data_IF_932863365909
#
_entry.id   IF_932863365909
#
_cell.length_a   1.000
_cell.length_b   1.000
_cell.length_c   1.000
_cell.angle_alpha   90.00
_cell.angle_beta   90.00
_cell.angle_gamma   90.00
#
_symmetry.space_group_name_H-M   'P 1'
#
loop_
_entity.id
_entity.type
_entity.pdbx_description
1 polymer ?
#
# COMPACT_ATOMS: atom_id res chain seq x y z
N UNK A 1 1.67 -19.92 56.95
CA UNK A 1 0.80 -19.72 56.28
C UNK A 1 1.70 -18.77 54.62
N UNK A 2 2.78 -18.68 54.61
CA UNK A 2 3.30 -17.41 53.76
C UNK A 2 3.61 -18.67 52.54
N UNK A 3 3.96 -19.79 53.06
CA UNK A 3 4.26 -19.93 51.41
C UNK A 3 2.78 -20.31 50.28
N UNK A 4 1.56 -20.82 50.84
CA UNK A 4 0.49 -20.36 49.85
C UNK A 4 0.26 -18.89 49.37
N UNK A 5 1.11 -18.10 49.78
CA UNK A 5 0.96 -16.75 49.05
C UNK A 5 1.82 -17.05 47.45
N UNK A 6 2.83 -16.98 48.10
CA UNK A 6 4.11 -17.23 46.66
C UNK A 6 3.63 -18.31 45.79
N UNK A 7 3.45 -19.46 46.34
CA UNK A 7 2.84 -20.69 45.14
C UNK A 7 1.82 -19.21 44.39
N UNK A 8 0.63 -19.22 44.81
CA UNK A 8 -0.98 -18.53 44.10
C UNK A 8 0.05 -17.02 43.24
N UNK A 9 0.91 -16.47 44.11
CA UNK A 9 1.38 -15.91 43.01
C UNK A 9 2.21 -15.99 41.49
N UNK A 10 2.85 -16.81 41.73
CA UNK A 10 3.79 -17.83 40.93
C UNK A 10 2.87 -17.99 40.18
N UNK A 11 2.04 -19.04 40.52
CA UNK A 11 0.99 -19.67 39.20
C UNK A 11 0.03 -18.27 38.79
N UNK A 12 -0.12 -17.25 39.10
CA UNK A 12 -0.93 -16.04 38.43
C UNK A 12 -0.08 -15.42 37.36
N UNK A 13 1.64 -15.17 37.86
CA UNK A 13 2.66 -15.15 37.18
C UNK A 13 3.05 -15.75 35.63
N UNK A 14 2.90 -17.25 36.26
CA UNK A 14 2.88 -17.87 35.25
C UNK A 14 1.70 -17.86 33.57
N UNK A 15 0.25 -18.25 34.40
CA UNK A 15 -0.76 -17.88 33.90
C UNK A 15 -0.99 -16.66 33.13
N UNK A 16 -0.25 -15.40 33.50
CA UNK A 16 -0.19 -14.02 32.92
C UNK A 16 0.79 -13.99 31.29
N UNK A 17 1.92 -14.69 31.83
CA UNK A 17 2.90 -14.95 30.80
C UNK A 17 2.39 -15.54 29.40
N UNK A 18 1.90 -17.03 30.01
CA UNK A 18 1.14 -17.81 29.13
C UNK A 18 0.26 -17.27 27.96
N UNK A 19 -1.14 -16.42 28.77
CA UNK A 19 -1.64 -15.64 28.03
C UNK A 19 -1.15 -14.17 27.40
N UNK A 20 -0.38 -13.90 27.75
CA UNK A 20 0.04 -12.68 27.01
C UNK A 20 1.10 -13.35 25.51
N UNK A 21 2.12 -14.50 25.70
CA UNK A 21 2.35 -15.23 24.63
C UNK A 21 1.16 -15.56 23.69
N UNK A 22 0.15 -16.29 23.98
CA UNK A 22 -0.50 -16.86 23.00
C UNK A 22 -1.08 -15.58 22.43
N UNK A 23 -1.32 -14.36 22.94
CA UNK A 23 -2.24 -13.37 22.46
C UNK A 23 -1.21 -12.86 21.20
N UNK A 24 0.19 -12.49 21.54
CA UNK A 24 1.28 -11.78 20.65
C UNK A 24 1.20 -13.03 19.29
N UNK A 25 0.85 -14.26 19.71
CA UNK A 25 1.18 -15.30 18.68
C UNK A 25 -0.26 -14.87 17.52
N UNK A 26 -1.02 -14.71 18.44
CA UNK A 26 -2.36 -14.38 17.39
C UNK A 26 -2.65 -13.16 16.57
N UNK A 27 -2.11 -12.07 17.30
CA UNK A 27 -1.49 -10.23 16.74
C UNK A 27 -0.37 -10.96 15.89
N UNK A 28 0.46 -12.14 15.94
CA UNK A 28 1.87 -11.83 14.32
C UNK A 28 0.88 -12.36 13.23
N UNK A 29 -0.23 -13.63 13.76
CA UNK A 29 -1.17 -14.36 12.61
C UNK A 29 -2.12 -13.55 12.12
N UNK A 30 -2.91 -12.96 12.82
CA UNK A 30 -3.90 -11.54 12.09
C UNK A 30 -3.41 -10.90 11.32
N UNK A 31 -2.10 -10.15 11.88
CA UNK A 31 -1.53 -9.46 10.71
C UNK A 31 -0.91 -9.59 9.75
N UNK A 32 -0.07 -11.00 9.79
CA UNK A 32 0.40 -11.89 8.43
C UNK A 32 -0.90 -12.03 7.48
N UNK A 33 -1.93 -12.53 7.63
CA UNK A 33 -3.34 -12.58 7.25
C UNK A 33 -3.27 -11.50 5.91
N UNK A 34 -3.35 -10.54 7.17
CA UNK A 34 -3.68 -9.40 6.37
C UNK A 34 -2.91 -8.73 5.37
N UNK A 35 -1.20 -9.07 5.66
CA UNK A 35 -0.49 -8.62 4.38
C UNK A 35 -0.96 -9.63 3.24
N UNK A 36 -0.86 -10.82 3.61
CA UNK A 36 -1.36 -11.96 2.62
C UNK A 36 -2.36 -11.88 2.13
N UNK A 37 -3.34 -11.06 2.84
CA UNK A 37 -4.83 -10.72 2.12
C UNK A 37 -4.89 -9.57 1.09
N UNK A 38 -3.40 -8.26 1.46
CA UNK A 38 -3.50 -7.29 1.01
C UNK A 38 -2.57 -7.98 -0.77
N UNK A 39 -1.98 -8.92 -0.79
CA UNK A 39 -0.68 -9.18 -1.49
C UNK A 39 -1.87 -9.80 -2.45
N UNK A 40 -2.66 -10.52 -2.78
CA UNK A 40 -3.25 -11.70 -3.29
C UNK A 40 -4.67 -11.08 -3.79
N UNK A 41 -5.30 -9.59 -3.19
CA UNK A 41 -6.67 -9.17 -3.42
C UNK A 41 -6.20 -8.33 -4.98
N UNK A 42 -5.01 -8.04 -5.69
CA UNK A 42 -4.53 -7.75 -6.90
C UNK A 42 -3.10 -7.76 -6.82
N UNK A 43 -2.68 -7.79 -7.90
CA UNK A 43 -1.28 -7.89 -8.34
C UNK A 43 -1.02 -7.12 -10.31
N UNK A 44 0.33 -7.01 -10.30
CA UNK A 44 0.77 -6.44 -11.49
C UNK A 44 0.09 -7.07 -12.74
N UNK A 45 -0.83 -6.29 -13.64
CA UNK A 45 -1.08 -6.90 -15.01
C UNK A 45 -0.06 -6.14 -15.61
N UNK A 46 -1.11 -6.49 -16.64
CA UNK A 46 -0.69 -5.83 -18.49
C UNK A 46 -1.30 -3.87 -18.02
N UNK A 47 -0.15 -2.95 -17.98
CA UNK A 47 -0.66 -1.76 -18.19
C UNK A 47 -1.21 -1.00 -19.48
N UNK A 48 -2.22 -0.66 -20.14
CA UNK A 48 -2.43 0.40 -21.66
C UNK A 48 -2.06 1.63 -21.19
N UNK A 49 -0.84 1.37 -22.07
CA UNK A 49 -1.03 3.26 -22.13
C UNK A 49 -1.40 3.61 -23.89
N UNK A 50 -1.00 5.29 -23.82
CA UNK A 50 -1.24 5.62 -25.01
C UNK A 50 -1.04 5.36 -26.19
N UNK A 51 -1.06 5.62 -27.65
CA UNK A 51 -0.33 4.77 -28.79
C UNK A 51 0.76 5.45 -28.71
N UNK A 52 1.11 6.88 -28.61
CA UNK A 52 2.15 7.71 -28.47
C UNK A 52 3.55 6.92 -27.59
N UNK A 53 3.38 6.40 -26.77
CA UNK A 53 4.09 5.57 -25.18
C UNK A 53 4.05 4.32 -25.21
N UNK A 54 5.22 3.65 -25.71
CA UNK A 54 5.95 2.52 -25.25
C UNK A 54 5.99 2.29 -24.07
N UNK A 55 5.29 0.55 -23.21
CA UNK A 55 5.87 0.53 -22.21
C UNK A 55 7.42 -0.12 -22.36
N UNK A 56 8.22 0.67 -21.74
CA UNK A 56 9.35 -0.12 -21.58
C UNK A 56 9.74 -1.02 -20.35
N UNK A 57 8.38 -1.02 -19.33
CA UNK A 57 8.75 -2.11 -18.39
C UNK A 57 6.80 -2.09 -17.87
N UNK A 58 6.58 -3.04 -16.92
CA UNK A 58 5.32 -3.01 -16.67
C UNK A 58 4.95 -2.02 -15.11
N UNK A 59 4.37 -0.86 -15.34
CA UNK A 59 4.60 0.46 -14.91
C UNK A 59 4.11 0.59 -14.03
N UNK A 60 3.35 -0.08 -13.27
CA UNK A 60 2.18 -0.05 -12.54
C UNK A 60 2.70 -0.79 -10.89
N UNK A 61 3.97 -1.16 -11.15
CA UNK A 61 4.58 -1.45 -9.52
C UNK A 61 4.43 -0.63 -8.51
N UNK A 62 4.53 0.69 -8.52
CA UNK A 62 5.04 1.82 -8.08
C UNK A 62 3.54 2.21 -7.01
N UNK A 63 2.91 2.13 -8.16
CA UNK A 63 1.27 2.56 -7.60
C UNK A 63 0.75 1.42 -6.50
N UNK A 64 1.05 0.06 -7.12
CA UNK A 64 0.71 -1.06 -6.30
C UNK A 64 1.47 -0.86 -4.95
N UNK A 65 3.13 -0.96 -4.98
CA UNK A 65 3.61 -0.83 -3.40
C UNK A 65 2.85 0.06 -2.12
N UNK A 66 2.96 1.65 -3.14
CA UNK A 66 2.09 2.26 -2.20
C UNK A 66 1.18 1.97 -2.07
N UNK A 67 0.13 1.49 -2.57
CA UNK A 67 -1.46 1.69 -2.39
C UNK A 67 -1.52 0.31 -1.06
N UNK A 68 -1.48 -0.84 -1.44
CA UNK A 68 -0.73 -2.20 -0.51
C UNK A 68 -0.12 -1.19 0.91
N UNK A 69 0.74 -1.50 0.68
CA UNK A 69 1.62 -0.04 2.14
C UNK A 69 0.86 0.80 2.76
N UNK A 70 0.08 1.84 1.97
CA UNK A 70 -0.51 2.47 2.33
C UNK A 70 -2.05 2.47 3.66
N UNK A 71 -2.24 0.95 2.55
CA UNK A 71 -3.89 0.14 2.90
C UNK A 71 -3.45 -0.65 4.71
N UNK A 72 -2.23 -1.20 4.23
CA UNK A 72 -1.95 -2.14 5.50
C UNK A 72 -1.80 -0.97 6.73
N UNK A 73 -0.75 0.15 6.85
CA UNK A 73 -0.82 1.22 7.92
C UNK A 73 -2.01 1.97 8.36
N UNK A 74 -2.97 2.24 7.57
CA UNK A 74 -4.23 3.41 8.02
C UNK A 74 -5.38 2.43 8.20
N UNK A 75 -5.60 1.38 7.22
CA UNK A 75 -6.42 0.70 6.89
C UNK A 75 -7.58 0.87 5.72
N UNK A 76 -8.40 -0.43 5.11
CA UNK A 76 -8.89 0.13 4.18
C UNK A 76 -9.98 1.05 4.38
N UNK A 77 -10.28 2.22 3.14
CA UNK A 77 -10.94 3.34 3.95
C UNK A 77 -10.48 4.34 4.66
N UNK A 78 -9.48 4.29 4.87
CA UNK A 78 -8.93 4.72 6.04
C UNK A 78 -7.59 5.94 5.40
N UNK A 79 -7.47 5.88 3.73
CA UNK A 79 -5.99 6.83 3.39
C UNK A 79 -6.54 7.97 2.39
N UNK A 80 -8.22 7.82 2.29
CA UNK A 80 -8.72 9.00 1.85
C UNK A 80 -10.18 9.02 2.55
N UNK A 81 -11.09 10.23 2.32
CA UNK A 81 -12.61 10.28 2.29
C UNK A 81 -13.24 10.33 1.17
N UNK A 82 -14.32 9.70 0.46
CA UNK A 82 -14.77 9.61 -0.84
C UNK A 82 -16.27 9.83 -0.70
N UNK A 83 -17.07 10.78 -1.62
CA UNK A 83 -18.24 10.46 -1.89
C UNK A 83 -18.47 10.59 -3.18
N UNK A 84 -19.78 10.40 -3.90
CA UNK A 84 -20.14 10.38 -5.22
C UNK A 84 -21.53 11.23 -5.22
N UNK A 85 -21.29 12.30 -6.11
CA UNK A 85 -22.61 12.88 -6.27
C UNK A 85 -22.57 13.08 -7.99
N UNK A 86 -23.75 13.16 -8.49
CA UNK A 86 -23.96 13.38 -9.88
C UNK A 86 -23.16 12.72 -10.92
N UNK A 87 -22.92 11.79 -10.84
CA UNK A 87 -21.46 10.95 -11.60
C UNK A 87 -20.20 11.34 -11.05
N UNK A 88 -19.91 12.13 -10.45
CA UNK A 88 -18.30 12.98 -10.20
C UNK A 88 -17.93 12.37 -8.86
N UNK A 89 -16.75 11.52 -8.62
CA UNK A 89 -16.66 10.97 -7.34
C UNK A 89 -15.48 12.22 -6.90
N UNK A 90 -15.70 12.40 -5.30
CA UNK A 90 -15.06 13.44 -4.92
C UNK A 90 -14.07 12.69 -3.59
N UNK A 91 -12.78 12.89 -3.80
CA UNK A 91 -11.93 12.29 -2.98
C UNK A 91 -11.02 13.48 -1.93
N UNK A 92 -11.09 13.17 -0.98
CA UNK A 92 -10.21 14.22 -0.11
C UNK A 92 -8.83 13.61 0.96
N UNK A 93 -7.46 13.31 0.76
CA UNK A 93 -6.59 13.24 0.90
C UNK A 93 -6.40 13.49 2.77
N UNK A 94 -4.90 12.75 2.72
CA UNK A 94 -4.57 13.15 4.05
C UNK A 94 -4.04 13.87 4.25
N UNK A 95 -3.48 15.12 3.26
CA UNK A 95 -2.67 15.90 3.57
C UNK A 95 -3.82 17.27 3.32
N UNK A 96 -5.34 17.10 3.22
CA UNK A 96 -6.57 18.12 2.71
C UNK A 96 -6.60 18.33 1.35
N UNK A 97 -5.53 17.86 0.53
CA UNK A 97 -6.06 17.96 -0.50
C UNK A 97 -7.32 17.21 -1.76
N UNK A 98 -7.95 17.77 -2.37
CA UNK A 98 -9.33 17.71 -2.89
C UNK A 98 -9.04 17.26 -4.61
N UNK A 99 -9.10 15.98 -5.07
CA UNK A 99 -9.48 15.86 -6.11
C UNK A 99 -10.97 15.16 -6.66
N UNK A 100 -10.94 15.65 -7.68
CA UNK A 100 -12.26 14.59 -8.16
C UNK A 100 -12.21 14.49 -9.93
N UNK A 101 -13.35 13.73 -9.99
CA UNK A 101 -13.09 12.88 -11.48
C UNK A 101 -14.45 12.36 -11.65
N UNK A 102 -14.12 12.08 -13.14
CA UNK A 102 -16.10 11.46 -13.39
C UNK A 102 -15.77 10.08 -13.35
N UNK A 103 -16.92 9.29 -13.48
CA UNK A 103 -17.31 8.22 -13.58
C UNK A 103 -16.34 7.30 -14.93
N UNK A 104 -16.13 7.99 -16.12
CA UNK A 104 -16.01 8.61 -17.48
C UNK A 104 -14.24 8.06 -17.12
N UNK A 105 -13.25 9.02 -16.16
CA UNK A 105 -11.79 9.02 -15.92
C UNK A 105 -11.94 8.08 -14.87
N UNK A 106 -12.86 7.39 -13.98
CA UNK A 106 -12.37 6.20 -13.28
C UNK A 106 -12.09 5.14 -13.99
N UNK A 107 -13.63 5.02 -15.13
CA UNK A 107 -13.69 3.86 -15.77
C UNK A 107 -12.44 3.60 -16.70
N UNK A 108 -11.76 4.67 -17.22
CA UNK A 108 -10.50 4.48 -18.22
C UNK A 108 -9.01 4.39 -17.53
N UNK A 109 -9.25 4.36 -15.85
CA UNK A 109 -7.98 4.36 -15.27
C UNK A 109 -8.10 3.01 -14.63
N UNK A 110 -8.96 2.17 -14.37
CA UNK A 110 -9.53 0.97 -14.19
C UNK A 110 -8.62 0.23 -15.71
N UNK A 111 -9.37 0.82 -16.39
CA UNK A 111 -9.12 -0.28 -17.67
C UNK A 111 -7.23 0.10 -18.35
N UNK A 112 -6.63 1.32 -17.63
CA UNK A 112 -5.40 1.48 -18.00
C UNK A 112 -4.19 0.93 -16.90
N UNK A 113 -4.65 1.06 -15.43
CA UNK A 113 -4.13 0.86 -14.37
C UNK A 113 -3.56 -0.78 -14.49
N UNK A 114 -3.83 -1.30 -15.05
CA UNK A 114 -3.59 -3.49 -15.53
C UNK A 114 -3.47 -3.19 -13.56
N UNK A 115 -4.27 -3.43 -12.97
CA UNK A 115 -4.29 -4.66 -11.90
C UNK A 115 -5.40 -5.78 -11.92
N UNK A 116 -4.23 -6.68 -11.76
CA UNK A 116 -4.75 -8.09 -12.29
C UNK A 116 -5.09 -9.08 -10.69
N UNK A 117 -6.15 -9.60 -10.93
CA UNK A 117 -7.25 -10.24 -9.91
C UNK A 117 -6.67 -12.09 -10.64
N UNK A 118 -5.47 -12.10 -11.37
CA UNK A 118 -5.20 -13.54 -11.89
C UNK A 118 -4.49 -14.56 -10.55
N UNK A 119 -3.94 -13.52 -9.32
CA UNK A 119 -3.06 -14.66 -8.74
C UNK A 119 -4.14 -14.47 -7.29
N UNK A 120 -4.99 -14.14 -7.57
CA UNK A 120 -5.84 -14.81 -5.81
C UNK A 120 -5.72 -16.32 -6.41
N UNK A 121 -6.78 -16.94 -4.96
CA UNK A 121 -6.69 -17.84 -4.89
C UNK A 121 -7.76 -18.96 -5.20
N UNK A 122 -7.98 -20.02 -6.24
CA UNK A 122 -9.15 -20.56 -7.03
C UNK A 122 -9.85 -21.21 -5.80
N UNK A 123 -10.09 -21.14 -4.39
CA UNK A 123 -10.85 -21.69 -3.39
C UNK A 123 -10.89 -20.30 -2.19
N UNK A 124 -11.63 -19.58 -2.55
CA UNK A 124 -11.56 -18.20 -1.43
C UNK A 124 -13.10 -18.60 -0.71
N UNK A 125 -13.18 -18.28 0.18
CA UNK A 125 -14.50 -18.13 0.89
C UNK A 125 -15.21 -17.37 0.31
N UNK A 126 -16.82 -17.06 0.13
CA UNK A 126 -17.22 -15.92 0.22
C UNK A 126 -16.93 -14.51 1.02
N UNK A 127 -16.77 -14.52 2.46
CA UNK A 127 -15.95 -13.75 2.90
C UNK A 127 -14.80 -12.98 2.36
N UNK A 128 -13.69 -14.01 2.18
CA UNK A 128 -12.39 -13.47 1.65
C UNK A 128 -12.46 -12.80 0.25
N UNK A 129 -13.77 -13.38 -1.03
CA UNK A 129 -13.60 -12.90 -2.14
C UNK A 129 -14.35 -11.66 -2.23
N UNK A 130 -15.14 -11.11 -0.76
CA UNK A 130 -16.07 -9.78 -0.53
C UNK A 130 -14.30 -8.80 -0.27
N UNK A 131 -13.63 -9.39 0.87
CA UNK A 131 -12.82 -8.67 1.41
C UNK A 131 -11.38 -8.16 0.23
N UNK A 132 -11.50 -9.28 -0.40
CA UNK A 132 -10.70 -9.20 -2.01
C UNK A 132 -10.98 -8.04 -2.89
N UNK A 133 -12.66 -8.38 -3.20
CA UNK A 133 -13.02 -7.02 -4.09
C UNK A 133 -13.09 -5.54 -3.20
N UNK A 134 -13.24 -5.10 -2.01
CA UNK A 134 -13.24 -4.44 -1.20
C UNK A 134 -11.87 -3.69 -1.47
N UNK A 135 -11.09 -4.35 -1.11
CA UNK A 135 -9.42 -4.00 -1.24
C UNK A 135 -9.31 -3.30 -2.87
N UNK A 136 -9.65 -4.13 -4.12
CA UNK A 136 -9.37 -3.73 -5.37
C UNK A 136 -10.11 -2.63 -6.05
N UNK A 137 -11.58 -2.68 -5.37
CA UNK A 137 -11.92 -1.27 -5.85
C UNK A 137 -11.82 0.11 -4.54
N UNK A 138 -11.37 -0.09 -3.87
CA UNK A 138 -10.79 0.66 -2.92
C UNK A 138 -8.90 1.36 -3.96
N UNK A 139 -8.55 -0.02 -3.77
CA UNK A 139 -7.23 0.69 -4.89
C UNK A 139 -7.66 1.32 -6.23
N UNK A 140 -8.36 0.91 -6.91
CA UNK A 140 -8.76 1.49 -8.34
C UNK A 140 -9.30 2.78 -7.82
N UNK A 141 -9.86 3.30 -6.99
CA UNK A 141 -10.59 4.27 -6.60
C UNK A 141 -9.46 5.61 -6.16
N UNK A 142 -8.21 4.81 -5.27
CA UNK A 142 -7.19 5.94 -4.93
C UNK A 142 -5.81 5.97 -6.57
N UNK A 143 -6.02 4.89 -7.36
CA UNK A 143 -5.18 4.80 -8.21
C UNK A 143 -5.91 6.19 -9.05
N UNK A 144 -7.30 6.08 -9.38
CA UNK A 144 -7.90 7.16 -10.18
C UNK A 144 -7.15 8.56 -9.67
N UNK A 145 -7.34 8.58 -8.61
CA UNK A 145 -6.79 10.03 -7.42
C UNK A 145 -6.26 10.76 -7.37
N UNK A 146 -5.09 9.33 -7.52
CA UNK A 146 -3.32 9.72 -7.80
C UNK A 146 -2.98 9.89 -9.03
N UNK A 147 -3.51 10.07 -9.82
CA UNK A 147 -3.60 10.20 -11.57
C UNK A 147 -3.92 11.81 -11.21
N UNK A 148 -5.22 12.34 -10.64
CA UNK A 148 -5.58 13.07 -10.53
C UNK A 148 -4.84 14.57 -10.35
N UNK A 149 -4.22 13.66 -8.66
CA UNK A 149 -3.32 14.92 -8.08
C UNK A 149 -2.12 14.90 -9.24
N UNK A 150 -1.78 13.87 -9.98
CA UNK A 150 -0.62 13.88 -10.56
C UNK A 150 -0.94 14.58 -11.60
N UNK A 151 -2.05 14.63 -12.44
CA UNK A 151 -2.37 15.85 -13.28
C UNK A 151 -2.76 17.34 -12.93
N UNK A 152 -3.11 17.59 -12.02
CA UNK A 152 -3.16 18.70 -11.12
C UNK A 152 -1.65 19.51 -10.68
N UNK A 153 -1.09 18.37 -10.40
CA UNK A 153 -0.01 19.34 -10.08
C UNK A 153 1.23 19.23 -10.95
N UNK A 154 1.27 18.84 -12.26
CA UNK A 154 1.82 18.69 -13.41
C UNK A 154 1.33 19.93 -14.37
N UNK A 155 0.42 19.96 -14.34
CA UNK A 155 -0.61 21.08 -15.38
C UNK A 155 -0.75 20.34 -16.78
N UNK A 156 -1.24 18.70 -16.90
CA UNK A 156 -1.14 18.10 -17.76
C UNK A 156 -2.57 17.17 -18.56
N UNK A 157 -2.75 17.18 -19.13
CA UNK A 157 -4.14 16.06 -19.60
C UNK A 157 -4.24 15.10 -18.65
N UNK A 158 -5.06 14.51 -18.62
CA UNK A 158 -5.61 13.42 -17.74
C UNK A 158 -5.06 11.69 -18.64
N UNK A 159 -5.23 12.01 -19.67
CA UNK A 159 -4.23 10.18 -20.67
C UNK A 159 -2.65 10.95 -20.23
N UNK A 160 -2.06 11.91 -20.18
CA UNK A 160 -0.48 12.17 -20.07
C UNK A 160 -0.26 11.78 -18.76
N UNK A 161 -1.00 11.78 -17.49
CA UNK A 161 -0.89 12.00 -16.12
C UNK A 161 -1.35 10.26 -16.19
N UNK A 162 -2.29 9.77 -16.56
CA UNK A 162 -2.18 8.28 -16.78
C UNK A 162 -1.24 7.48 -16.79
N UNK A 163 -0.43 7.65 -18.38
CA UNK A 163 0.54 7.23 -18.75
C UNK A 163 1.71 7.34 -17.82
N UNK A 164 2.20 8.54 -17.46
CA UNK A 164 3.49 9.04 -16.52
C UNK A 164 3.12 8.17 -15.46
N UNK A 165 2.10 7.86 -14.74
CA UNK A 165 1.68 7.27 -13.64
C UNK A 165 1.73 5.36 -13.59
N UNK A 166 1.62 5.39 -15.00
CA UNK A 166 1.53 3.73 -15.09
C UNK A 166 2.52 3.16 -15.67
N UNK A 167 3.57 4.15 -16.16
CA UNK A 167 5.03 3.99 -16.11
C UNK A 167 5.91 3.75 -15.36
N UNK A 168 5.45 4.00 -13.72
CA UNK A 168 6.01 4.00 -12.75
C UNK A 168 7.36 4.41 -12.32
N UNK A 169 7.52 5.70 -13.00
CA UNK A 169 8.48 6.53 -12.78
C UNK A 169 8.30 7.40 -11.23
N UNK A 170 9.91 7.82 -10.73
CA UNK A 170 10.07 8.42 -9.60
C UNK A 170 9.04 8.39 -8.17
N UNK A 171 10.02 6.91 -8.06
CA UNK A 171 8.95 6.60 -6.55
C UNK A 171 8.88 7.23 -5.00
N UNK A 172 10.20 8.04 -5.11
CA UNK A 172 10.24 9.32 -4.34
C UNK A 172 8.71 10.44 -3.89
N UNK A 173 8.16 10.36 -5.34
CA UNK A 173 7.25 11.52 -5.18
C UNK A 173 6.30 11.21 -5.34
N UNK A 174 5.47 10.11 -5.36
CA UNK A 174 4.52 8.70 -4.82
C UNK A 174 3.59 9.27 -3.65
N UNK A 175 4.14 9.60 -2.31
CA UNK A 175 3.46 10.17 -1.46
C UNK A 175 3.03 11.31 -1.08
N UNK A 176 3.87 12.52 -2.07
CA UNK A 176 2.69 13.43 -2.41
C UNK A 176 1.12 13.04 -3.28
N UNK A 177 1.66 12.06 -4.33
CA UNK A 177 -0.05 11.63 -5.11
C UNK A 177 -0.77 11.68 -4.43
N UNK A 178 -0.39 10.37 -2.92
CA UNK A 178 -1.44 10.01 -2.48
C UNK A 178 -1.59 11.19 -1.24
N UNK A 179 -1.18 11.94 -0.86
CA UNK A 179 -0.98 13.19 0.34
C UNK A 179 -0.63 12.47 1.64
N UNK A 180 0.81 11.72 1.53
CA UNK A 180 1.33 10.90 2.30
C UNK A 180 2.51 11.61 2.23
N UNK A 181 2.74 12.84 2.09
CA UNK A 181 4.17 13.63 2.24
C UNK A 181 4.86 13.22 3.51
N UNK A 182 3.92 13.87 4.62
CA UNK A 182 4.27 13.84 6.39
C UNK A 182 4.18 12.36 6.64
N UNK A 183 3.62 11.61 6.13
CA UNK A 183 3.66 9.67 6.66
C UNK A 183 4.56 9.42 6.20
N UNK A 184 5.57 9.60 5.38
CA UNK A 184 6.64 8.88 4.79
C UNK A 184 8.01 9.23 5.11
N UNK A 185 9.05 8.07 5.33
CA UNK A 185 10.55 8.43 5.62
C UNK A 185 11.36 7.12 4.87
N UNK A 186 12.34 8.12 4.40
CA UNK A 186 13.35 7.19 3.74
C UNK A 186 14.05 6.13 4.45
N UNK A 187 13.84 5.28 4.54
CA UNK A 187 14.79 3.81 5.51
C UNK A 187 16.01 3.50 4.53
N UNK A 188 16.91 3.74 4.55
CA UNK A 188 18.16 2.91 4.36
C UNK A 188 18.02 1.23 4.63
N UNK A 189 18.67 0.41 3.73
CA UNK A 189 18.63 -0.74 4.36
C UNK A 189 18.99 -0.96 5.93
N UNK A 190 18.38 -1.71 7.01
CA UNK A 190 17.80 -2.11 7.83
C UNK A 190 17.68 -3.39 8.35
N UNK A 191 18.66 -4.24 8.84
CA UNK A 191 18.75 -5.49 8.77
C UNK A 191 17.68 -5.88 9.37
N UNK A 192 16.79 -5.68 9.91
CA UNK A 192 15.25 -6.66 10.48
C UNK A 192 14.66 -6.76 9.90
N UNK A 193 14.15 -7.09 8.94
CA UNK A 193 13.03 -7.37 8.36
C UNK A 193 11.54 -8.02 8.64
N UNK A 194 11.25 -8.99 9.71
CA UNK A 194 10.60 -9.30 10.71
C UNK A 194 9.42 -8.96 11.07
N UNK A 195 10.23 -7.04 11.67
CA UNK A 195 8.69 -6.43 12.45
C UNK A 195 8.76 -5.26 11.33
N UNK A 196 8.97 -5.41 10.15
CA UNK A 196 8.66 -3.85 9.46
C UNK A 196 7.36 -3.92 8.72
N UNK A 197 6.39 -3.11 8.45
CA UNK A 197 5.30 -3.38 7.84
C UNK A 197 5.06 -1.65 7.35
N UNK A 198 4.43 -2.19 6.25
CA UNK A 198 3.93 -0.34 5.58
C UNK A 198 5.22 -0.16 4.77
N UNK A 199 5.53 -1.02 3.92
CA UNK A 199 7.22 -0.73 3.74
C UNK A 199 6.87 -0.88 2.32
N UNK A 200 7.30 0.17 1.06
CA UNK A 200 7.74 0.46 -0.56
C UNK A 200 9.30 0.21 -0.67
N UNK A 201 9.72 -1.02 -1.19
CA UNK A 201 11.19 -1.80 -1.47
C UNK A 201 11.10 -1.40 -3.08
N UNK A 202 12.38 -0.91 -3.63
CA UNK A 202 12.91 -1.05 -4.87
C UNK A 202 14.36 -1.05 -5.08
N UNK A 203 14.41 -1.71 -6.43
CA UNK A 203 15.52 -1.93 -7.00
C UNK A 203 15.54 -1.37 -8.55
N UNK A 204 16.70 -0.53 -9.01
CA UNK A 204 16.51 -0.44 -10.51
C UNK A 204 14.87 0.07 -11.20
N UNK A 205 14.16 -0.93 -11.92
CA UNK A 205 13.25 -1.06 -12.76
C UNK A 205 11.84 -1.63 -11.89
N UNK A 206 12.10 -2.06 -10.37
CA UNK A 206 10.72 -2.75 -9.93
C UNK A 206 10.96 -2.14 -8.38
N UNK A 207 9.54 -1.90 -8.07
CA UNK A 207 8.83 -1.67 -6.80
C UNK A 207 8.39 -2.46 -6.53
N UNK A 208 7.99 -2.90 -4.75
CA UNK A 208 7.17 -3.99 -4.19
C UNK A 208 7.30 -3.82 -2.71
N UNK A 209 5.55 -3.79 -2.50
CA UNK A 209 5.13 -3.83 -1.40
C UNK A 209 5.79 -5.09 -0.49
N UNK A 210 6.36 -4.60 0.69
CA UNK A 210 6.80 -5.50 1.78
C UNK A 210 6.05 -5.11 3.34
N UNK A 211 5.76 -6.47 4.15
CA UNK A 211 5.15 -6.47 4.93
C UNK A 211 5.97 -7.65 5.66
N UNK A 212 6.41 -7.51 7.38
CA UNK A 212 6.63 -8.50 7.87
C UNK A 212 7.42 -9.84 7.31
N UNK A 213 8.34 -9.43 6.29
CA UNK A 213 9.15 -10.09 5.33
C UNK A 213 8.70 -11.12 4.28
N UNK A 214 6.99 -10.70 4.43
CA UNK A 214 6.82 -11.07 3.22
C UNK A 214 6.94 -9.47 2.05
N UNK A 215 7.06 -10.55 0.83
CA UNK A 215 7.22 -9.40 -0.58
C UNK A 215 6.20 -9.56 -1.15
N UNK A 216 5.86 -8.87 -2.04
CA UNK A 216 4.72 -8.80 -3.14
C UNK A 216 5.46 -8.48 -4.57
N UNK A 217 5.15 -10.01 -4.76
CA UNK A 217 5.73 -10.05 -6.44
C UNK A 217 4.08 -10.69 -7.40
N UNK A 218 3.93 -9.15 -7.79
CA UNK A 218 2.96 -9.51 -8.69
C UNK A 218 1.62 -9.83 -8.04
N UNK A 219 1.61 -10.14 -7.09
CA UNK A 219 0.18 -10.58 -6.39
C UNK A 219 0.69 -11.91 -5.51
N UNK A 220 1.96 -12.13 -5.73
CA UNK A 220 2.19 -13.41 -5.03
C UNK A 220 2.83 -12.82 -3.47
N UNK A 221 2.94 -13.96 -3.01
CA UNK A 221 3.27 -13.54 -0.91
C UNK A 221 4.89 -14.39 -0.90
N UNK A 222 5.81 -13.77 -0.99
CA UNK A 222 7.33 -14.49 -0.60
C UNK A 222 7.69 -14.21 0.11
N UNK A 223 8.53 -15.14 1.48
CA UNK A 223 9.14 -15.11 2.43
C UNK A 223 10.46 -15.27 2.21
N UNK A 224 11.37 -15.54 1.16
CA UNK A 224 12.88 -15.18 0.78
C UNK A 224 12.72 -15.04 -1.07
N UNK A 225 13.22 -13.78 -1.22
CA UNK A 225 13.53 -13.39 -2.23
C UNK A 225 15.02 -13.39 -2.18
N UNK A 226 15.79 -13.63 -3.17
CA UNK A 226 17.38 -13.73 -3.39
C UNK A 226 17.51 -12.05 -3.75
N UNK A 227 16.48 -11.70 -4.55
CA UNK A 227 16.72 -9.91 -4.74
C UNK A 227 16.76 -8.97 -3.66
N UNK A 228 17.94 -8.19 -3.49
CA UNK A 228 18.31 -7.04 -2.58
C UNK A 228 17.36 -6.01 -3.52
N UNK A 229 16.12 -5.00 -2.34
CA UNK A 229 16.17 -4.00 -2.65
C UNK A 229 16.16 -2.81 -1.88
N UNK A 230 17.85 -2.49 -1.85
CA UNK A 230 18.67 -1.35 -1.65
C UNK A 230 17.87 -0.57 -0.57
N UNK A 231 17.15 0.01 -1.45
CA UNK A 231 16.37 1.05 -1.51
C UNK A 231 14.90 1.42 -0.57
N UNK A 232 14.07 1.66 0.49
CA UNK A 232 12.54 1.65 1.49
C UNK A 232 12.50 3.02 1.43
N UNK A 233 11.18 2.74 1.27
CA UNK A 233 10.27 3.89 2.05
C UNK A 233 9.62 3.22 3.08
N UNK A 234 9.23 3.81 4.28
CA UNK A 234 8.36 3.76 5.45
C UNK A 234 7.08 4.36 5.71
N UNK A 235 5.76 4.13 5.14
CA UNK A 235 4.59 4.22 5.97
C UNK A 235 4.63 4.65 7.63
N UNK A 236 3.83 5.44 8.12
CA UNK A 236 4.22 5.61 9.08
C UNK A 236 2.47 6.30 9.54
N UNK A 237 1.66 6.10 10.80
CA UNK A 237 0.52 6.18 10.63
C UNK A 237 0.04 7.95 11.59
N UNK A 238 1.05 8.25 11.88
CA UNK A 238 1.34 9.55 12.73
C UNK A 238 1.94 10.18 11.56
N UNK A 239 1.79 11.47 11.44
CA UNK A 239 2.57 12.32 10.18
C UNK A 239 4.00 13.06 11.24
N UNK A 240 4.61 13.78 10.25
CA UNK A 240 6.32 14.17 11.01
C UNK A 240 6.05 15.67 10.69
N UNK A 241 6.79 15.85 11.44
CA UNK A 241 6.72 17.73 11.48
C UNK A 241 7.36 17.93 10.34
N UNK A 242 6.99 19.42 9.37
CA UNK A 242 7.10 19.89 8.39
C UNK A 242 8.87 19.66 7.87
N UNK A 243 9.63 19.90 9.29
CA UNK A 243 10.73 20.23 9.07
C UNK A 243 11.86 19.13 8.73
N UNK A 244 11.09 17.77 9.00
CA UNK A 244 11.68 16.43 8.79
C UNK A 244 11.54 15.92 8.06
N UNK A 245 10.59 16.62 6.59
CA UNK A 245 10.56 16.06 5.32
C UNK A 245 11.57 16.72 4.59
N UNK A 246 12.28 15.47 4.17
CA UNK A 246 13.51 15.59 3.06
C UNK A 246 13.31 15.56 1.90
N UNK A 247 12.06 15.83 1.30
CA UNK A 247 11.53 14.92 0.17
C UNK A 247 11.65 15.36 -0.89
N UNK A 248 11.95 17.04 -1.10
CA UNK A 248 11.71 17.94 -1.93
C UNK A 248 12.37 18.24 -3.80
N UNK A 249 13.58 17.67 -3.65
CA UNK A 249 14.66 18.62 -4.61
C UNK A 249 14.19 17.88 -6.03
N UNK A 250 13.36 16.68 -6.00
CA UNK A 250 13.56 15.89 -7.19
C UNK A 250 12.05 15.33 -7.59
N UNK A 251 10.90 15.93 -7.57
CA UNK A 251 9.45 15.95 -7.73
C UNK A 251 8.99 16.78 -9.31
N UNK A 252 9.93 17.69 -9.26
CA UNK A 252 9.79 18.18 -10.55
C UNK A 252 10.59 17.78 -12.12
#
# INVERSE_FOLDING_TARGET
>A
MMISKHIKALHLLILLAVTFSLSEKARAQSANLQAIDLIQAFGQGKVKLSPERKATSAGNCVSIGYIKASIEVFGLNNIFEHTIENNVHSVILKDHSKVSFTSEELKSSIEAAGFSKEKRPDHLTSQQQARYDSIYDYANIIFCAIVKRYQAYHKTSFTDALDEINLGKNVRCYPKYLGLQYHTKYEGWKGNRKSRTGEVAWFKNHVVYVSKGLVDFRGEAYKKKPIRYPKRIKIYSTPFDQEQYLGEKNCL
#
